data_IF_251612485027
#
_entry.id   IF_251612485027
#
_cell.length_a   1.000
_cell.length_b   1.000
_cell.length_c   1.000
_cell.angle_alpha   90.00
_cell.angle_beta   90.00
_cell.angle_gamma   90.00
#
_symmetry.space_group_name_H-M   'P 1'
#
loop_
_entity.id
_entity.type
_entity.pdbx_description
1 polymer ?
#
# COMPACT_ATOMS: atom_id res chain seq x y z
N UNK A 1 19.26 4.12 1.42
CA UNK A 1 18.20 5.55 1.90
C UNK A 1 17.51 6.30 1.37
N UNK A 2 18.01 6.65 -0.10
CA UNK A 2 17.39 7.78 -0.83
C UNK A 2 16.42 7.38 -1.63
N UNK A 3 15.55 6.22 -1.99
CA UNK A 3 14.42 5.73 -2.36
C UNK A 3 13.09 5.56 -1.33
N UNK A 4 13.48 5.83 -0.38
CA UNK A 4 12.36 5.48 0.71
C UNK A 4 12.05 6.66 1.68
N UNK A 5 12.54 8.22 1.03
CA UNK A 5 11.92 9.42 1.19
C UNK A 5 11.12 9.51 -0.08
N UNK A 6 11.65 9.28 -1.10
CA UNK A 6 11.04 9.97 -2.36
C UNK A 6 8.98 8.70 -2.16
N UNK A 7 9.25 7.20 -1.92
CA UNK A 7 7.97 6.79 -1.50
C UNK A 7 7.21 7.47 -0.16
N UNK A 8 8.12 7.97 0.64
CA UNK A 8 7.35 8.27 1.65
C UNK A 8 6.33 9.51 1.38
N UNK A 9 7.12 10.57 0.63
CA UNK A 9 6.66 11.61 -0.21
C UNK A 9 4.99 11.80 -1.17
N UNK A 10 5.25 10.48 -2.24
CA UNK A 10 4.53 9.93 -2.86
C UNK A 10 3.26 9.30 -1.97
N UNK A 11 3.42 8.45 -1.29
CA UNK A 11 2.61 8.04 -0.33
C UNK A 11 1.59 9.51 0.78
N UNK A 12 2.01 10.68 0.80
CA UNK A 12 1.84 11.89 1.22
C UNK A 12 0.75 12.20 0.31
N UNK A 13 1.36 12.92 -1.03
CA UNK A 13 0.14 13.03 -2.25
C UNK A 13 -0.30 12.10 -2.29
N UNK A 14 -0.71 11.02 -2.52
CA UNK A 14 -1.69 10.14 -2.09
C UNK A 14 -3.33 10.02 -1.33
N UNK A 15 -2.56 9.72 -0.44
CA UNK A 15 -3.45 10.48 0.87
C UNK A 15 -4.24 11.85 0.71
N UNK A 16 -3.35 12.97 0.59
CA UNK A 16 -4.13 13.61 0.63
C UNK A 16 -5.06 14.25 -1.07
N UNK A 17 -4.85 13.01 -1.45
CA UNK A 17 -5.41 13.39 -3.30
C UNK A 17 -6.43 13.84 -3.21
N UNK A 18 -7.72 13.60 -2.44
CA UNK A 18 -9.30 13.80 -2.73
C UNK A 18 -9.04 15.13 -2.09
N UNK A 19 -8.67 15.58 -0.77
CA UNK A 19 -8.37 17.16 -0.34
C UNK A 19 -7.77 18.50 -1.28
N UNK A 20 -6.85 17.69 -2.16
CA UNK A 20 -5.81 18.42 -2.97
C UNK A 20 -6.62 18.31 -4.38
N UNK A 21 -7.39 17.79 -4.98
CA UNK A 21 -8.25 18.00 -6.17
C UNK A 21 -9.82 18.66 -5.65
N UNK A 22 -9.93 18.95 -4.43
CA UNK A 22 -11.32 19.59 -4.21
C UNK A 22 -10.73 21.25 -3.93
N UNK A 23 -9.74 21.01 -3.00
CA UNK A 23 -8.97 22.67 -2.82
C UNK A 23 -8.06 23.27 -3.95
N UNK A 24 -7.55 22.80 -4.83
CA UNK A 24 -6.57 23.44 -5.81
C UNK A 24 -7.76 24.19 -6.98
N UNK A 25 -7.67 25.50 -6.68
CA UNK A 25 -8.63 26.46 -7.93
C UNK A 25 -7.77 26.35 -8.77
N UNK A 26 -8.39 26.73 -10.24
CA UNK A 26 -7.20 26.50 -11.52
C UNK A 26 -6.11 27.62 -11.68
N UNK A 27 -6.54 28.99 -10.48
CA UNK A 27 -5.09 30.04 -10.90
C UNK A 27 -4.18 29.32 -9.96
N UNK A 28 -4.36 28.42 -8.82
CA UNK A 28 -3.38 27.93 -8.25
C UNK A 28 -2.76 27.06 -9.22
N UNK A 29 -3.75 25.77 -9.96
CA UNK A 29 -2.76 24.53 -10.85
C UNK A 29 -2.03 25.54 -11.95
N UNK A 30 -2.49 26.70 -12.45
CA UNK A 30 -1.81 27.30 -13.37
C UNK A 30 -0.59 27.95 -13.14
N UNK A 31 -0.43 28.16 -11.61
CA UNK A 31 0.71 29.33 -11.01
C UNK A 31 1.98 27.65 -10.77
N UNK A 32 1.38 26.56 -10.11
CA UNK A 32 1.95 25.62 -9.88
C UNK A 32 2.77 24.69 -11.34
N UNK A 33 2.07 25.06 -12.40
CA UNK A 33 2.49 24.61 -13.65
C UNK A 33 3.98 25.32 -14.30
N UNK A 34 3.35 26.22 -14.23
CA UNK A 34 4.00 27.42 -14.84
C UNK A 34 5.84 27.59 -13.70
N UNK A 35 5.60 27.27 -12.42
CA UNK A 35 6.36 27.35 -11.86
C UNK A 35 7.41 26.04 -12.01
N UNK A 36 6.64 24.66 -12.11
CA UNK A 36 7.18 23.47 -12.20
C UNK A 36 8.30 23.19 -13.71
N UNK A 37 7.48 24.13 -14.79
CA UNK A 37 8.28 24.44 -15.83
C UNK A 37 9.25 25.07 -15.83
N UNK A 38 9.53 26.48 -14.88
CA UNK A 38 10.65 27.06 -15.05
C UNK A 38 11.94 26.14 -14.21
N UNK A 39 10.87 25.30 -13.55
CA UNK A 39 12.09 24.97 -12.63
C UNK A 39 12.80 23.47 -13.46
N UNK A 40 12.12 23.08 -14.56
CA UNK A 40 12.47 21.84 -15.38
C UNK A 40 11.98 20.55 -15.05
N UNK A 41 10.91 20.82 -13.84
CA UNK A 41 10.44 19.93 -12.85
C UNK A 41 9.39 18.75 -13.76
N UNK A 42 8.53 19.54 -14.61
CA UNK A 42 7.48 18.97 -16.07
C UNK A 42 7.98 19.43 -17.31
N UNK A 43 7.59 18.86 -18.54
CA UNK A 43 7.72 19.34 -19.55
C UNK A 43 7.17 20.21 -20.39
N UNK A 44 6.70 20.76 -21.32
CA UNK A 44 5.96 21.63 -21.70
C UNK A 44 4.80 20.88 -22.32
N UNK A 45 5.34 19.42 -22.64
CA UNK A 45 4.09 18.67 -22.93
C UNK A 45 2.80 18.29 -22.03
N UNK A 46 3.70 18.00 -21.01
CA UNK A 46 3.16 17.62 -19.96
C UNK A 46 2.33 19.04 -19.50
N UNK A 47 2.66 20.09 -19.35
CA UNK A 47 1.94 21.59 -19.04
C UNK A 47 0.50 21.81 -20.08
N UNK A 48 1.01 21.19 -21.49
CA UNK A 48 -0.25 21.23 -22.10
C UNK A 48 -1.30 20.44 -21.77
N UNK A 49 -0.91 18.97 -21.44
CA UNK A 49 -1.70 18.09 -21.39
C UNK A 49 -2.34 18.64 -19.82
N UNK A 50 -1.54 19.04 -19.02
CA UNK A 50 -2.61 19.36 -17.42
C UNK A 50 -3.87 20.53 -18.13
N UNK A 51 -3.10 21.40 -19.59
CA UNK A 51 -4.13 22.83 -19.48
C UNK A 51 -4.98 22.04 -20.31
N UNK A 52 -5.39 21.14 -20.82
CA UNK A 52 -6.39 20.94 -21.58
C UNK A 52 -7.45 20.40 -20.64
N UNK A 53 -7.22 19.84 -20.07
CA UNK A 53 -8.22 18.87 -19.43
C UNK A 53 -9.33 20.48 -19.43
N UNK A 54 -11.05 19.58 -19.01
CA UNK A 54 -11.98 20.77 -19.44
C UNK A 54 -11.99 21.50 -18.02
N UNK A 55 -12.08 20.55 -16.64
CA UNK A 55 -12.66 21.24 -15.18
C UNK A 55 -11.55 21.30 -14.36
N UNK A 56 -11.60 22.10 -13.67
CA UNK A 56 -10.66 22.45 -12.35
C UNK A 56 -10.26 21.19 -11.76
N UNK A 57 -10.66 20.51 -11.48
CA UNK A 57 -10.93 19.03 -10.98
C UNK A 57 -9.78 17.62 -11.54
N UNK A 58 -10.17 18.07 -13.01
CA UNK A 58 -9.31 16.96 -13.97
C UNK A 58 -7.80 17.40 -14.04
N UNK A 59 -7.93 19.12 -14.12
CA UNK A 59 -6.41 19.80 -14.17
C UNK A 59 -5.84 19.48 -12.82
N UNK A 60 -6.33 19.70 -11.56
CA UNK A 60 -5.92 19.05 -11.04
C UNK A 60 -5.59 17.50 -10.51
N UNK A 61 -6.69 16.59 -10.84
CA UNK A 61 -5.84 15.43 -10.80
C UNK A 61 -4.87 15.14 -11.49
N UNK A 62 -4.78 15.60 -12.98
CA UNK A 62 -3.40 15.76 -14.27
C UNK A 62 -2.64 16.11 -13.51
N UNK A 63 -2.70 17.17 -12.74
CA UNK A 63 -1.08 17.57 -12.25
C UNK A 63 -0.75 16.93 -11.03
N UNK A 64 -1.39 17.07 -10.13
CA UNK A 64 -1.17 15.42 -9.09
C UNK A 64 -0.70 14.42 -9.83
N UNK A 65 -0.80 13.23 -10.79
CA UNK A 65 -0.89 12.65 -11.31
C UNK A 65 0.58 12.67 -12.23
N UNK A 66 1.31 13.48 -12.68
CA UNK A 66 2.52 14.22 -12.85
C UNK A 66 2.86 14.26 -11.98
N UNK A 67 2.92 14.92 -11.17
CA UNK A 67 3.79 15.51 -9.45
C UNK A 67 3.84 13.75 -8.95
N UNK A 68 3.02 13.36 -8.71
CA UNK A 68 3.49 12.27 -8.05
C UNK A 68 4.17 10.91 -8.50
N UNK A 69 4.21 10.18 -10.18
CA UNK A 69 4.93 9.91 -10.97
C UNK A 69 6.44 10.08 -10.87
N UNK A 70 6.69 11.81 -10.93
CA UNK A 70 8.02 11.91 -11.07
C UNK A 70 8.29 12.07 -9.42
N UNK A 71 8.07 12.28 -8.30
CA UNK A 71 8.21 12.20 -7.33
C UNK A 71 8.54 10.89 -7.03
N UNK A 72 7.96 9.91 -7.18
CA UNK A 72 8.46 8.39 -7.74
C UNK A 72 9.65 7.81 -7.99
N UNK A 73 9.74 8.52 -9.48
CA UNK A 73 11.22 8.21 -10.36
C UNK A 73 11.97 9.50 -10.16
N UNK A 74 12.22 9.74 -9.10
CA UNK A 74 13.35 10.94 -8.68
C UNK A 74 14.55 10.17 -8.42
N UNK A 75 15.45 10.41 -9.17
CA UNK A 75 16.75 10.03 -8.88
C UNK A 75 17.30 10.54 -7.55
N UNK A 76 18.51 9.55 -7.06
CA UNK A 76 19.26 9.77 -6.36
C UNK A 76 20.06 11.14 -5.92
N UNK A 77 20.20 12.20 -6.90
CA UNK A 77 20.45 13.46 -6.79
C UNK A 77 19.78 14.89 -6.39
N UNK A 78 18.39 14.52 -6.73
CA UNK A 78 17.35 15.60 -6.64
C UNK A 78 16.77 15.40 -5.41
N UNK A 79 16.90 14.71 -4.60
CA UNK A 79 16.09 14.29 -3.55
C UNK A 79 14.95 15.22 -2.88
N UNK A 80 13.69 14.98 -3.22
CA UNK A 80 12.97 15.65 -2.56
C UNK A 80 12.38 17.10 -3.13
N UNK A 81 13.31 18.22 -4.02
CA UNK A 81 13.37 19.45 -5.02
C UNK A 81 11.82 19.22 -5.48
N UNK A 82 11.10 18.37 -5.99
CA UNK A 82 9.51 18.28 -7.08
C UNK A 82 9.00 18.55 -5.90
N UNK A 83 9.01 17.76 -4.75
CA UNK A 83 7.75 17.54 -3.07
C UNK A 83 8.06 18.66 -2.54
N UNK A 84 9.56 19.62 -2.40
CA UNK A 84 9.80 20.70 -1.79
C UNK A 84 9.72 21.63 -2.55
N UNK A 85 9.54 22.14 -3.80
CA UNK A 85 8.83 22.77 -4.93
C UNK A 85 7.18 22.87 -4.58
N UNK A 86 6.60 21.61 -4.50
CA UNK A 86 5.05 21.19 -4.58
C UNK A 86 4.95 22.03 -3.37
N UNK A 87 4.98 21.77 -2.26
CA UNK A 87 4.94 22.08 -0.95
C UNK A 87 4.67 23.23 -0.60
N UNK A 88 6.06 24.08 -1.28
CA UNK A 88 6.28 25.53 -1.40
C UNK A 88 5.04 26.51 -2.36
N UNK A 89 4.97 26.04 -3.20
CA UNK A 89 3.53 26.66 -3.85
C UNK A 89 2.30 26.46 -3.55
N UNK A 90 1.79 25.29 -2.70
CA UNK A 90 1.32 25.06 -2.08
C UNK A 90 1.47 26.08 -0.88
N UNK A 91 2.04 26.25 -0.23
CA UNK A 91 2.15 27.04 0.70
C UNK A 91 1.98 28.73 0.55
N UNK A 92 2.30 29.27 -0.58
CA UNK A 92 2.27 30.72 -0.99
C UNK A 92 1.09 30.73 -1.45
N UNK A 93 -0.32 29.85 -1.66
CA UNK A 93 -1.42 29.57 -2.54
C UNK A 93 -2.23 29.17 -1.41
N UNK A 94 -2.65 28.54 -1.18
CA UNK A 94 -3.42 27.87 -0.28
C UNK A 94 -2.26 26.94 1.20
N UNK A 95 -2.48 27.90 2.47
CA UNK A 95 -1.73 27.30 3.47
C UNK A 95 -1.68 26.11 3.99
N UNK A 96 -3.20 26.24 3.81
CA UNK A 96 -4.32 24.76 5.23
C UNK A 96 -3.53 23.85 3.87
N UNK A 97 -3.81 23.58 2.74
CA UNK A 97 -3.42 22.24 2.07
C UNK A 97 -2.10 22.15 1.89
N UNK A 98 -1.23 22.95 2.07
CA UNK A 98 0.36 22.77 2.71
C UNK A 98 0.14 21.71 3.68
N UNK A 99 -0.31 22.75 4.81
CA UNK A 99 -0.08 21.80 6.05
C UNK A 99 -1.02 20.16 6.24
N UNK A 100 -1.95 20.38 5.17
CA UNK A 100 -2.54 19.00 5.04
C UNK A 100 -1.38 18.09 4.34
N UNK A 101 -0.59 18.17 3.35
CA UNK A 101 0.12 17.43 2.42
C UNK A 101 1.46 17.54 3.45
N UNK A 102 1.74 18.05 4.64
CA UNK A 102 3.35 18.06 5.56
C UNK A 102 2.80 16.82 6.36
N UNK A 103 1.47 16.84 6.91
CA UNK A 103 1.43 16.52 8.36
C UNK A 103 0.42 14.88 8.24
N UNK A 104 0.09 14.95 6.47
CA UNK A 104 -0.36 13.59 5.89
C UNK A 104 0.95 12.24 6.42
N UNK A 105 0.12 11.22 6.97
CA UNK A 105 0.92 10.02 7.09
C UNK A 105 1.44 9.62 6.28
N UNK A 106 2.92 9.76 6.58
CA UNK A 106 3.67 9.05 5.53
C UNK A 106 4.19 7.34 5.71
N UNK A 107 3.38 6.61 6.62
CA UNK A 107 3.79 5.21 6.97
C UNK A 107 3.53 4.57 5.51
N UNK A 108 4.78 3.95 4.86
CA UNK A 108 4.96 2.84 3.89
C UNK A 108 4.31 1.93 4.37
N UNK A 109 3.15 1.27 4.02
CA UNK A 109 2.89 0.15 3.67
C UNK A 109 3.76 -1.03 3.74
N UNK A 110 4.02 -2.30 4.82
CA UNK A 110 4.85 -2.61 4.55
C UNK A 110 6.43 -2.29 4.75
N UNK A 111 6.55 -1.62 5.88
CA UNK A 111 8.49 -1.38 5.93
C UNK A 111 8.84 -2.41 6.57
N UNK A 112 9.91 -2.82 5.99
CA UNK A 112 10.61 -3.98 5.99
C UNK A 112 10.91 -3.68 8.07
N UNK A 113 10.98 -2.57 8.63
CA UNK A 113 10.56 -2.54 9.89
C UNK A 113 10.01 -2.67 10.88
N UNK A 114 8.12 -2.61 10.45
CA UNK A 114 7.69 -3.06 10.91
C UNK A 114 6.98 -4.37 10.30
N UNK A 115 7.73 -5.35 9.45
CA UNK A 115 7.74 -6.15 9.28
C UNK A 115 8.66 -7.27 9.97
N UNK A 116 9.88 -6.67 10.72
CA UNK A 116 10.79 -7.68 11.50
C UNK A 116 9.95 -7.14 12.77
N UNK A 117 9.14 -5.99 13.22
CA UNK A 117 8.61 -5.53 14.77
C UNK A 117 7.46 -6.92 14.79
N UNK A 118 6.65 -6.94 13.57
CA UNK A 118 5.52 -7.94 13.78
C UNK A 118 6.19 -9.46 14.02
N UNK A 119 7.32 -9.97 13.19
CA UNK A 119 7.60 -11.20 13.26
C UNK A 119 8.28 -11.72 14.24
N UNK A 120 9.11 -10.50 15.36
CA UNK A 120 9.10 -10.37 16.42
C UNK A 120 8.16 -10.56 17.47
N UNK A 121 7.14 -9.97 18.13
CA UNK A 121 5.99 -10.47 18.19
C UNK A 121 5.12 -11.95 18.20
N UNK A 122 5.43 -12.27 16.75
CA UNK A 122 4.65 -13.30 16.57
C UNK A 122 5.36 -14.88 16.65
N UNK A 123 6.81 -14.35 16.86
CA UNK A 123 7.64 -15.33 16.89
C UNK A 123 7.52 -16.68 18.02
N UNK A 124 7.06 -16.66 19.33
CA UNK A 124 6.89 -17.17 20.59
C UNK A 124 4.91 -17.57 20.21
N UNK A 125 3.99 -17.21 19.19
CA UNK A 125 2.86 -17.58 19.75
C UNK A 125 2.51 -18.56 18.55
N UNK A 126 2.21 -20.01 19.34
CA UNK A 126 1.93 -21.13 18.52
C UNK A 126 0.35 -20.81 17.86
N UNK A 127 0.40 -21.17 16.12
CA UNK A 127 -0.62 -21.04 15.53
C UNK A 127 -1.64 -21.94 16.24
N UNK A 128 -2.85 -21.49 16.64
CA UNK A 128 -4.32 -23.06 17.10
C UNK A 128 -4.97 -22.35 16.07
N UNK A 129 -6.09 -23.13 15.95
CA UNK A 129 -7.33 -23.29 15.32
C UNK A 129 -8.50 -22.16 15.36
N UNK A 130 -8.37 -21.90 16.70
CA UNK A 130 -9.28 -21.08 16.35
C UNK A 130 -8.63 -19.26 15.73
N UNK A 131 -7.58 -19.06 16.38
CA UNK A 131 -6.26 -17.75 15.86
C UNK A 131 -6.18 -18.01 14.37
N UNK A 132 -6.32 -19.20 13.55
CA UNK A 132 -6.45 -19.65 12.33
C UNK A 132 -7.71 -19.44 11.35
N UNK A 133 -8.90 -19.49 12.14
CA UNK A 133 -10.32 -19.49 11.57
C UNK A 133 -10.09 -18.01 11.63
N UNK A 134 -9.57 -17.02 12.60
CA UNK A 134 -9.80 -15.74 12.85
C UNK A 134 -8.96 -15.01 11.36
N UNK A 135 -7.84 -15.43 11.48
CA UNK A 135 -6.96 -15.22 10.20
C UNK A 135 -7.42 -14.89 9.16
N UNK A 136 -8.43 -16.37 8.21
CA UNK A 136 -8.47 -16.76 7.44
C UNK A 136 -9.89 -16.05 7.29
N UNK A 137 -10.61 -14.90 7.91
CA UNK A 137 -11.44 -14.34 7.17
C UNK A 137 -10.99 -12.58 6.69
N UNK A 138 -10.03 -12.59 6.93
CA UNK A 138 -9.40 -11.35 6.43
C UNK A 138 -8.38 -11.64 5.00
N UNK A 139 -8.29 -12.82 4.69
CA UNK A 139 -7.64 -12.93 3.34
C UNK A 139 -8.49 -13.16 2.09
N UNK A 140 -9.78 -13.79 1.94
CA UNK A 140 -10.65 -13.30 1.08
C UNK A 140 -9.87 -13.77 -0.33
N UNK A 141 -9.92 -13.07 -1.10
CA UNK A 141 -9.40 -14.04 -2.76
C UNK A 141 -8.20 -13.97 -3.33
N UNK A 142 -7.42 -13.65 -1.80
CA UNK A 142 -6.03 -13.95 -2.42
C UNK A 142 -5.12 -14.70 -1.89
N UNK A 143 -5.96 -16.22 -1.13
CA UNK A 143 -5.83 -17.13 -0.42
C UNK A 143 -5.03 -18.02 -1.19
N UNK A 144 -5.15 -18.13 -2.68
CA UNK A 144 -4.55 -18.89 -3.38
C UNK A 144 -3.38 -18.70 -3.44
N UNK A 145 -2.73 -17.62 -3.60
CA UNK A 145 -1.33 -17.03 -2.72
C UNK A 145 -0.87 -17.78 -2.19
N UNK A 146 -1.39 -17.13 -0.94
CA UNK A 146 -0.44 -17.00 0.09
C UNK A 146 -0.30 -19.21 0.36
N UNK A 147 -1.63 -19.99 -0.12
CA UNK A 147 -1.20 -20.94 -0.22
C UNK A 147 0.00 -21.38 -1.13
N UNK A 148 -0.14 -20.77 -1.99
CA UNK A 148 1.51 -21.60 -3.03
C UNK A 148 2.64 -20.83 -2.09
N UNK A 149 3.00 -19.77 -2.05
CA UNK A 149 3.65 -19.06 -1.07
C UNK A 149 4.28 -19.96 0.22
N UNK A 150 3.08 -21.01 0.91
CA UNK A 150 3.66 -22.14 2.03
C UNK A 150 4.33 -23.39 1.54
N UNK A 151 3.92 -23.39 -0.05
CA UNK A 151 4.60 -24.70 -0.46
C UNK A 151 3.36 -25.77 -0.30
N UNK A 152 2.22 -25.31 -0.50
CA UNK A 152 0.96 -26.25 -0.56
C UNK A 152 0.68 -26.64 -2.00
N UNK A 153 0.15 -28.14 -2.78
CA UNK A 153 0.36 -27.99 -3.65
C UNK A 153 -0.63 -28.11 -4.33
N UNK A 154 -0.45 -27.09 -6.08
CA UNK A 154 -2.01 -26.98 -6.39
C UNK A 154 -2.83 -28.07 -6.45
N UNK A 155 -2.38 -29.37 -6.84
CA UNK A 155 -3.36 -30.43 -6.82
C UNK A 155 -4.25 -30.36 -5.57
N UNK A 156 -3.61 -29.88 -4.32
CA UNK A 156 -4.22 -30.15 -3.08
C UNK A 156 -5.66 -29.44 -3.00
N UNK A 157 -4.88 -27.93 -3.19
CA UNK A 157 -6.39 -27.00 -4.00
C UNK A 157 -7.44 -27.14 -4.34
N UNK A 158 -6.66 -27.78 -5.62
CA UNK A 158 -8.01 -28.21 -6.48
C UNK A 158 -8.35 -29.50 -6.19
N UNK A 159 -8.03 -29.86 -4.70
CA UNK A 159 -9.10 -31.36 -4.28
C UNK A 159 -9.74 -30.31 -3.08
N UNK A 160 -9.22 -29.08 -2.75
CA UNK A 160 -10.26 -28.70 -1.60
C UNK A 160 -11.70 -28.10 -2.37
N UNK A 161 -10.83 -27.43 -3.41
CA UNK A 161 -11.91 -27.27 -4.31
C UNK A 161 -13.25 -27.26 -4.70
N UNK A 162 -13.13 -28.93 -4.80
CA UNK A 162 -14.00 -30.08 -5.56
C UNK A 162 -14.86 -30.67 -4.40
N UNK A 163 -13.69 -30.41 -3.05
CA UNK A 163 -14.65 -31.32 -1.86
C UNK A 163 -15.59 -29.64 -1.04
N UNK A 164 -15.39 -28.83 -1.70
CA UNK A 164 -16.26 -28.21 -1.15
C UNK A 164 -17.01 -26.35 -2.08
N UNK A 165 -17.79 -27.01 -2.92
CA UNK A 165 -17.29 -26.25 -4.46
C UNK A 165 -18.16 -24.61 -4.15
N UNK A 166 -19.23 -24.57 -2.68
CA UNK A 166 -19.69 -23.53 -3.11
C UNK A 166 -19.18 -22.39 -1.71
N UNK A 167 -18.05 -22.73 -1.03
CA UNK A 167 -17.73 -22.62 0.50
C UNK A 167 -15.89 -22.18 0.22
N UNK A 168 -15.52 -20.75 -0.20
CA UNK A 168 -14.54 -20.06 -0.21
C UNK A 168 -13.66 -20.47 1.15
N UNK A 169 -14.54 -20.00 2.43
CA UNK A 169 -14.60 -20.28 3.93
C UNK A 169 -13.96 -21.77 4.01
N UNK A 170 -14.43 -23.06 3.50
CA UNK A 170 -13.94 -23.86 3.86
C UNK A 170 -12.88 -24.69 3.09
N UNK A 171 -12.69 -24.25 1.52
CA UNK A 171 -11.70 -24.46 1.24
C UNK A 171 -10.35 -24.08 1.51
N UNK A 172 -10.19 -22.56 2.37
CA UNK A 172 -9.22 -22.17 3.05
C UNK A 172 -8.89 -23.06 4.38
N UNK A 173 -9.91 -23.36 4.98
CA UNK A 173 -9.99 -23.60 6.29
C UNK A 173 -9.16 -24.92 6.17
N UNK A 174 -9.77 -26.25 5.48
CA UNK A 174 -9.40 -27.07 4.86
C UNK A 174 -7.89 -27.34 4.56
N UNK A 175 -7.59 -26.27 3.43
CA UNK A 175 -6.16 -26.53 3.43
C UNK A 175 -5.27 -25.76 4.67
N UNK A 176 -5.24 -24.90 4.61
CA UNK A 176 -4.51 -24.12 6.06
C UNK A 176 -4.42 -25.03 7.67
N UNK A 177 -5.97 -25.55 7.44
CA UNK A 177 -5.76 -26.45 9.00
C UNK A 177 -4.69 -27.77 8.56
N UNK A 178 -5.17 -28.07 7.08
CA UNK A 178 -4.37 -29.05 6.89
C UNK A 178 -2.65 -28.90 6.89
N UNK A 179 -2.59 -27.66 6.77
CA UNK A 179 -1.29 -27.38 6.36
C UNK A 179 -0.97 -27.05 7.81
N UNK A 180 -1.43 -26.51 8.86
CA UNK A 180 -1.22 -26.12 10.70
C UNK A 180 -0.68 -27.46 10.74
N UNK A 181 -1.70 -28.38 10.70
CA UNK A 181 -1.62 -29.46 11.32
C UNK A 181 0.01 -30.55 11.34
N UNK A 182 0.42 -30.39 9.75
CA UNK A 182 1.71 -30.72 9.27
C UNK A 182 2.95 -30.14 9.80
N UNK A 183 2.66 -28.47 9.84
CA UNK A 183 3.66 -28.09 10.56
C UNK A 183 3.65 -27.59 12.15
N UNK A 184 2.91 -28.36 12.73
CA UNK A 184 2.89 -28.40 14.07
C UNK A 184 3.60 -29.22 15.09
N UNK A 185 4.36 -29.62 14.35
CA UNK A 185 5.52 -30.39 14.81
C UNK A 185 6.75 -29.22 15.34
N UNK A 186 6.76 -28.17 14.96
CA UNK A 186 7.97 -27.10 15.13
C UNK A 186 7.00 -26.17 15.77
N UNK A 187 7.30 -25.25 16.36
CA UNK A 187 7.35 -23.67 16.70
C UNK A 187 7.42 -22.86 15.46
N UNK A 188 6.83 -21.75 15.69
CA UNK A 188 7.03 -20.65 14.36
C UNK A 188 5.88 -21.17 13.10
N UNK A 189 5.33 -21.74 13.11
CA UNK A 189 4.09 -21.72 12.41
C UNK A 189 3.13 -20.11 12.10
N UNK A 190 3.04 -19.71 13.15
CA UNK A 190 1.98 -18.53 13.00
C UNK A 190 2.90 -17.47 12.17
N UNK A 191 4.32 -17.55 12.44
CA UNK A 191 5.57 -16.69 11.69
C UNK A 191 5.95 -17.30 10.49
N UNK A 192 5.68 -18.35 9.65
CA UNK A 192 5.50 -18.63 8.67
C UNK A 192 4.44 -18.26 7.40
N UNK A 193 3.31 -18.32 8.27
CA UNK A 193 1.83 -17.45 7.70
C UNK A 193 1.86 -16.41 7.84
N UNK A 194 2.34 -15.65 8.90
CA UNK A 194 2.46 -14.00 8.94
C UNK A 194 3.52 -13.73 7.30
N UNK A 195 4.52 -14.11 7.15
CA UNK A 195 5.74 -14.15 6.46
C UNK A 195 4.99 -14.30 4.77
N UNK A 196 4.63 -15.49 4.83
CA UNK A 196 3.28 -15.80 3.57
C UNK A 196 2.54 -14.91 2.98
N UNK A 197 1.53 -14.03 4.05
CA UNK A 197 0.50 -13.28 3.80
C UNK A 197 1.03 -11.78 3.79
N UNK A 198 2.47 -11.30 3.94
CA UNK A 198 2.77 -9.85 4.27
C UNK A 198 3.70 -9.91 2.76
N UNK A 199 4.23 -11.05 1.93
CA UNK A 199 4.90 -11.39 0.78
C UNK A 199 3.60 -10.76 -0.20
N UNK A 200 2.51 -11.84 -0.07
CA UNK A 200 1.31 -11.79 -0.88
C UNK A 200 0.52 -10.53 -0.70
N UNK A 201 0.42 -9.69 -0.16
CA UNK A 201 -0.55 -8.41 0.31
C UNK A 201 0.06 -7.52 -1.30
N UNK A 202 1.13 -7.50 -1.16
CA UNK A 202 1.98 -6.74 -2.57
C UNK A 202 0.91 -6.59 -3.83
N UNK A 203 0.08 -7.97 -3.79
CA UNK A 203 -0.45 -8.18 -5.12
C UNK A 203 -1.48 -8.46 -4.41
N UNK A 204 -2.65 -8.54 -3.49
CA UNK A 204 -3.33 -9.38 -2.76
C UNK A 204 -4.13 -8.22 -1.63
N UNK A 205 -5.18 -7.76 -1.68
CA UNK A 205 -6.02 -6.69 -0.76
C UNK A 205 -6.07 -7.60 0.51
N UNK A 206 -4.89 -7.80 1.28
CA UNK A 206 -4.95 -8.03 2.74
C UNK A 206 -5.21 -6.99 3.82
N UNK A 207 -6.03 -7.28 4.93
CA UNK A 207 -6.25 -6.44 5.36
C UNK A 207 -5.16 -6.85 6.84
N UNK A 208 -3.83 -6.50 6.79
CA UNK A 208 -2.63 -6.97 7.28
C UNK A 208 -2.87 -5.97 9.10
N UNK A 209 -4.00 -5.22 8.95
CA UNK A 209 -3.83 -4.52 10.81
C UNK A 209 -4.90 -5.48 11.59
N UNK A 210 -6.09 -5.56 10.23
CA UNK A 210 -7.18 -6.35 11.32
C UNK A 210 -6.25 -8.04 11.22
N UNK A 211 -5.41 -8.40 10.76
CA UNK A 211 -4.87 -9.87 10.88
C UNK A 211 -4.04 -9.87 12.19
N UNK A 212 -3.40 -8.90 12.62
CA UNK A 212 -2.80 -8.95 13.43
C UNK A 212 -3.72 -8.32 14.81
N UNK A 213 -4.78 -7.37 14.95
CA UNK A 213 -6.15 -7.84 16.26
C UNK A 213 -6.01 -9.23 16.40
N UNK A 214 -6.30 -9.94 15.54
CA UNK A 214 -6.63 -11.40 16.16
C UNK A 214 -5.95 -12.22 16.58
N UNK A 215 -4.48 -11.58 16.31
CA UNK A 215 -3.34 -12.10 17.03
C UNK A 215 -3.25 -12.16 18.75
N UNK A 216 -4.03 -10.37 18.71
CA UNK A 216 -3.51 -9.65 19.43
C UNK A 216 -4.35 -9.60 21.27
N UNK A 217 -5.78 -10.39 20.47
CA UNK A 217 -7.15 -10.42 21.21
C UNK A 217 -7.27 -11.98 20.87
N UNK A 218 -6.97 -12.92 21.82
CA UNK A 218 -7.16 -14.13 22.37
C UNK A 218 -8.36 -15.26 22.41
#
# INVERSE_FOLDING_TARGET
MANKQQLRNSIKIERCRMDLVQGLDDVTIKNMVDHFLSQSFITSEEKNVIQAEKTEQDKARKLLDVIHRKVESQDKQNKSKIFDGFVKCLREHNQSLALTVENADDSVPNDESDKSNILERVKNIDLNEKMLNRILMFIGSGWESVAAELDIDSVKISIAKANNPHSTRNQMFEIFNFWRQRETLGRGGLTKLIKAINYCSVHCNFNMNKILECIEDP
#
